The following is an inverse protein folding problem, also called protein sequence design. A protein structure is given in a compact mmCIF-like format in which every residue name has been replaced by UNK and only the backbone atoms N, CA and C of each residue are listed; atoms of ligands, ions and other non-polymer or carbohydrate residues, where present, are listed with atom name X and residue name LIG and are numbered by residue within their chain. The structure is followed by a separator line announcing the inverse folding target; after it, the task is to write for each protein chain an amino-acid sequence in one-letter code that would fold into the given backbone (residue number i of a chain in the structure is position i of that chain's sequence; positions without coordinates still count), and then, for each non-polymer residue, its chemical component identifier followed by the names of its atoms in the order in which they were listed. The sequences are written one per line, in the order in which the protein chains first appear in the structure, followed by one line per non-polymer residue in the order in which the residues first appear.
data_IF_607819717044
#
_entry.id   IF_607819717044
#
_cell.length_a   1.000
_cell.length_b   1.000
_cell.length_c   1.000
_cell.angle_alpha   90.00
_cell.angle_beta   90.00
_cell.angle_gamma   90.00
#
_symmetry.space_group_name_H-M   'P 1'
#
loop_
_entity.id
_entity.type
_entity.pdbx_description
1 polymer ?
#
# COMPACT_ATOMS: atom_id res chain seq x y z
N UNK A 1 22.29 30.78 -39.47
CA UNK A 1 21.70 29.85 -38.80
C UNK A 1 21.20 28.55 -39.51
N UNK A 2 21.22 27.13 -39.12
CA UNK A 2 20.10 26.16 -38.84
C UNK A 2 20.70 25.40 -37.89
N UNK A 3 20.04 25.42 -37.05
CA UNK A 3 20.12 24.15 -35.86
C UNK A 3 19.53 22.78 -36.31
N UNK A 4 19.59 21.65 -36.10
CA UNK A 4 19.40 20.59 -36.46
C UNK A 4 19.23 20.14 -35.21
N UNK A 5 17.50 19.59 -35.34
CA UNK A 5 17.02 19.11 -34.10
C UNK A 5 16.73 17.74 -34.21
N UNK A 6 16.50 16.79 -32.62
CA UNK A 6 15.67 15.91 -32.36
C UNK A 6 16.50 14.63 -32.99
N UNK A 7 17.15 13.76 -32.06
CA UNK A 7 17.13 12.15 -31.90
C UNK A 7 16.41 11.89 -30.49
N UNK A 8 15.17 12.03 -31.13
CA UNK A 8 13.97 11.04 -29.96
C UNK A 8 14.98 9.46 -30.08
N UNK A 9 15.09 8.96 -29.11
CA UNK A 9 15.50 7.26 -28.35
C UNK A 9 14.47 7.10 -27.73
N UNK A 10 13.19 6.60 -28.06
CA UNK A 10 12.26 5.83 -27.14
C UNK A 10 12.67 4.90 -26.17
N UNK A 11 12.37 5.72 -24.93
CA UNK A 11 12.09 4.70 -24.40
C UNK A 11 10.84 4.48 -23.51
N UNK A 12 10.43 3.29 -24.08
CA UNK A 12 9.04 2.48 -24.26
C UNK A 12 10.19 1.27 -23.48
N UNK A 13 8.78 1.14 -22.27
CA UNK A 13 8.85 -0.61 -21.69
C UNK A 13 9.67 -0.73 -20.94
N UNK A 14 8.75 0.01 -19.25
CA UNK A 14 8.86 -0.41 -18.17
C UNK A 14 7.76 0.17 -17.09
N UNK A 15 6.64 0.04 -17.88
CA UNK A 15 5.04 -0.19 -16.87
C UNK A 15 4.13 -1.50 -17.68
N UNK A 16 4.49 -2.63 -17.33
CA UNK A 16 3.77 -3.66 -18.15
C UNK A 16 3.91 -4.78 -16.92
N UNK A 17 4.04 -4.83 -15.77
CA UNK A 17 4.33 -5.45 -14.65
C UNK A 17 3.06 -5.38 -13.54
N UNK A 18 2.14 -4.63 -13.17
CA UNK A 18 1.13 -3.82 -12.44
C UNK A 18 0.03 -4.39 -13.03
N UNK A 19 -0.56 -4.47 -14.14
CA UNK A 19 -1.53 -4.65 -14.75
C UNK A 19 -2.56 -6.00 -15.04
N UNK A 20 -1.96 -6.61 -14.68
CA UNK A 20 -2.49 -7.83 -14.34
C UNK A 20 -3.19 -9.00 -13.15
N UNK A 21 -3.68 -8.09 -11.75
CA UNK A 21 -4.77 -8.47 -10.82
C UNK A 21 -5.83 -8.56 -12.28
N UNK A 22 -6.80 -9.79 -12.01
CA UNK A 22 -7.77 -10.10 -12.84
C UNK A 22 -9.01 -9.35 -12.60
N UNK A 23 -9.36 -9.05 -13.25
CA UNK A 23 -10.78 -7.51 -13.39
C UNK A 23 -11.88 -8.92 -13.36
N UNK A 24 -12.12 -9.88 -12.99
CA UNK A 24 -13.01 -11.11 -12.97
C UNK A 24 -13.88 -11.44 -11.69
N UNK A 25 -12.91 -10.33 -10.76
CA UNK A 25 -13.74 -11.18 -9.91
C UNK A 25 -14.46 -10.04 -8.89
N UNK A 26 -14.91 -9.02 -9.50
CA UNK A 26 -15.51 -7.56 -9.00
C UNK A 26 -16.98 -7.62 -10.19
N UNK A 27 -17.35 -8.71 -11.13
CA UNK A 27 -18.62 -8.76 -11.72
C UNK A 27 -19.84 -8.59 -11.10
N UNK A 28 -20.29 -9.26 -10.00
CA UNK A 28 -20.96 -9.72 -9.17
C UNK A 28 -21.50 -9.17 -8.26
N UNK A 29 -21.03 -7.99 -7.89
CA UNK A 29 -21.87 -7.30 -6.75
C UNK A 29 -23.07 -6.35 -6.80
N UNK A 30 -23.22 -6.18 -8.53
CA UNK A 30 -24.25 -4.74 -8.67
C UNK A 30 -25.33 -5.37 -9.34
N UNK A 31 -25.94 -5.80 -8.84
CA UNK A 31 -27.61 -6.17 -9.23
C UNK A 31 -28.22 -6.44 -8.39
N UNK A 32 -28.83 -5.07 -7.74
CA UNK A 32 -30.31 -4.76 -7.41
C UNK A 32 -30.82 -3.66 -7.56
N UNK A 33 -31.48 -3.18 -8.34
CA UNK A 33 -32.07 -1.94 -8.74
C UNK A 33 -33.25 -1.83 -7.28
N UNK A 34 -32.70 -0.39 -6.52
CA UNK A 34 -33.88 0.00 -5.94
C UNK A 34 -33.77 1.51 -5.33
N UNK A 35 -34.48 2.53 -5.93
CA UNK A 35 -34.78 4.00 -5.12
C UNK A 35 -34.01 4.57 -4.59
N UNK A 36 -33.47 5.52 -4.93
CA UNK A 36 -33.05 6.29 -4.57
C UNK A 36 -33.75 7.18 -3.03
N UNK A 37 -32.71 7.23 -2.06
CA UNK A 37 -33.98 7.11 -0.49
C UNK A 37 -32.50 8.21 0.09
N UNK A 38 -32.48 9.95 0.60
CA UNK A 38 -31.42 10.96 1.20
C UNK A 38 -31.20 9.95 2.31
N UNK A 39 -30.38 9.33 2.37
CA UNK A 39 -29.99 9.01 4.11
C UNK A 39 -28.93 9.52 4.56
N UNK A 40 -29.57 11.22 5.46
CA UNK A 40 -28.46 11.25 6.51
C UNK A 40 -27.60 10.91 6.36
N UNK A 41 -26.14 11.46 6.72
CA UNK A 41 -24.69 10.85 6.62
C UNK A 41 -24.91 9.66 8.33
N UNK A 42 -24.74 8.88 8.19
CA UNK A 42 -24.84 7.59 9.00
C UNK A 42 -23.14 8.08 9.68
N UNK A 43 -23.37 8.39 10.67
CA UNK A 43 -22.07 8.41 11.76
C UNK A 43 -21.48 7.86 12.29
N UNK A 44 -20.41 7.43 11.40
CA UNK A 44 -19.92 5.55 11.37
C UNK A 44 -18.91 5.66 12.58
N UNK A 45 -19.67 5.77 13.95
CA UNK A 45 -18.23 5.48 15.15
C UNK A 45 -17.72 4.22 15.57
N UNK A 46 -17.77 3.31 14.25
CA UNK A 46 -17.36 2.15 14.70
C UNK A 46 -15.81 2.29 14.69
N UNK A 47 -15.68 1.76 15.83
CA UNK A 47 -13.90 1.38 16.06
C UNK A 47 -14.23 -0.02 15.44
N UNK A 48 -13.95 -0.46 14.32
CA UNK A 48 -13.33 -1.89 13.55
C UNK A 48 -12.50 -2.37 13.82
N UNK A 49 -13.21 -3.50 14.46
CA UNK A 49 -12.68 -4.75 15.47
C UNK A 49 -11.43 -5.43 14.81
N UNK A 50 -11.31 -5.11 13.58
CA UNK A 50 -10.62 -5.69 12.14
C UNK A 50 -9.32 -4.73 11.66
N UNK A 51 -8.98 -3.70 12.53
CA UNK A 51 -7.54 -3.22 12.49
C UNK A 51 -6.41 -4.44 12.21
N UNK A 52 -5.43 -3.49 11.36
CA UNK A 52 -4.21 -4.24 11.35
C UNK A 52 -3.75 -4.62 13.01
N UNK A 53 -3.18 -5.79 13.51
CA UNK A 53 -2.82 -6.03 14.68
C UNK A 53 -1.18 -5.83 14.62
N UNK A 54 -0.53 -6.40 15.98
CA UNK A 54 0.67 -6.59 15.72
C UNK A 54 1.11 -8.11 15.77
N UNK A 55 -0.02 -8.62 16.52
CA UNK A 55 0.31 -9.90 15.89
C UNK A 55 -0.30 -10.55 14.48
N UNK A 56 -0.45 -9.63 13.04
CA UNK A 56 -0.92 -9.86 11.96
C UNK A 56 0.77 -9.94 11.37
N UNK A 57 1.66 -9.25 11.67
CA UNK A 57 2.97 -9.47 11.21
C UNK A 57 3.71 -10.84 10.94
N UNK A 58 4.20 -11.02 10.28
CA UNK A 58 5.00 -12.66 10.00
C UNK A 58 6.46 -12.68 11.77
N UNK A 59 5.84 -13.74 12.18
CA UNK A 59 6.96 -13.99 12.81
C UNK A 59 8.48 -14.10 13.04
N UNK A 60 8.79 -14.58 11.90
CA UNK A 60 10.22 -14.77 11.25
C UNK A 60 11.27 -13.18 12.14
N UNK A 61 12.21 -13.85 12.51
CA UNK A 61 13.07 -13.03 12.83
C UNK A 61 13.01 -11.93 11.97
N UNK A 62 13.35 -10.34 12.35
CA UNK A 62 13.74 -9.78 11.44
C UNK A 62 15.21 -9.67 11.32
N UNK A 63 15.47 -10.07 10.01
CA UNK A 63 17.17 -10.33 9.32
C UNK A 63 17.88 -8.92 10.31
N UNK A 64 19.10 -8.87 11.13
CA UNK A 64 19.15 -7.67 12.32
C UNK A 64 19.87 -6.52 11.38
N UNK A 65 18.65 -5.69 11.09
CA UNK A 65 18.61 -4.42 10.09
C UNK A 65 19.69 -3.42 9.82
N UNK A 66 20.77 -3.56 10.94
CA UNK A 66 21.95 -3.39 11.40
C UNK A 66 22.81 -4.00 10.40
N UNK A 67 23.00 -5.32 9.68
CA UNK A 67 23.73 -5.95 8.74
C UNK A 67 23.41 -6.02 7.27
N UNK A 68 21.86 -5.43 6.95
CA UNK A 68 21.71 -5.28 6.28
C UNK A 68 22.04 -3.88 5.14
N UNK A 69 22.24 -2.84 6.13
CA UNK A 69 22.73 -1.25 6.02
C UNK A 69 23.86 -1.16 5.78
N UNK A 70 24.97 -1.95 6.07
CA UNK A 70 26.27 -2.23 6.45
C UNK A 70 26.87 -2.72 5.52
N UNK A 71 25.77 -4.40 4.69
CA UNK A 71 26.42 -5.08 3.50
C UNK A 71 25.82 -4.54 1.75
N UNK A 72 24.92 -3.10 1.94
CA UNK A 72 23.83 -2.82 0.70
C UNK A 72 24.30 -1.51 0.02
N UNK A 73 24.49 -0.45 1.39
CA UNK A 73 24.60 0.93 0.48
C UNK A 73 23.67 1.75 -0.20
N UNK A 74 24.16 1.89 -0.98
CA UNK A 74 23.62 2.70 -2.19
C UNK A 74 22.28 1.76 -2.56
N UNK A 75 21.92 0.40 -2.43
CA UNK A 75 20.58 -0.24 -2.57
C UNK A 75 19.29 0.09 -1.58
N UNK A 76 20.00 0.82 -0.45
CA UNK A 76 19.12 0.81 0.88
C UNK A 76 18.56 2.38 0.99
N UNK A 77 19.22 3.69 -0.16
CA UNK A 77 19.02 4.72 -0.49
C UNK A 77 18.07 4.35 -1.19
N UNK A 78 17.96 3.28 -2.48
CA UNK A 78 16.78 3.59 -3.23
C UNK A 78 15.92 3.04 -2.52
N UNK A 79 15.63 2.03 -1.74
CA UNK A 79 14.12 1.78 -1.22
C UNK A 79 14.09 2.59 -0.49
N UNK A 80 14.89 3.63 0.59
CA UNK A 80 14.03 4.69 1.25
C UNK A 80 13.57 5.48 0.67
N UNK A 81 14.13 5.89 -0.96
CA UNK A 81 13.39 6.84 -1.80
C UNK A 81 11.84 6.26 -2.30
N UNK A 82 12.24 5.00 -2.56
CA UNK A 82 11.00 4.03 -2.88
C UNK A 82 9.82 4.11 -2.10
N UNK A 83 10.06 3.82 -0.40
CA UNK A 83 9.02 3.98 0.36
C UNK A 83 9.13 5.76 0.75
N UNK A 84 8.85 6.95 0.63
CA UNK A 84 9.27 7.59 0.39
C UNK A 84 7.95 8.18 -0.86
N UNK A 85 8.73 7.37 -1.74
CA UNK A 85 7.11 8.26 -2.70
C UNK A 85 6.20 7.19 -2.26
N UNK A 86 6.16 5.67 -2.05
CA UNK A 86 5.12 4.59 -1.52
C UNK A 86 4.07 5.79 -0.57
N UNK A 87 4.63 5.99 0.58
CA UNK A 87 4.25 7.11 1.58
C UNK A 87 3.56 8.37 0.83
N UNK A 88 3.66 8.90 0.29
CA UNK A 88 2.83 9.85 -0.80
C UNK A 88 2.13 9.43 -1.35
N UNK A 89 2.34 8.96 -2.50
CA UNK A 89 1.29 8.04 -2.90
C UNK A 89 -0.12 7.59 -2.38
N UNK A 90 0.55 7.09 -1.13
CA UNK A 90 -0.72 6.48 0.33
C UNK A 90 -1.17 7.87 0.40
N UNK A 91 -0.69 8.79 1.01
CA UNK A 91 -1.67 9.83 1.49
C UNK A 91 -2.16 10.56 0.72
N UNK A 92 -1.78 10.72 -0.43
CA UNK A 92 -2.96 10.84 -1.91
C UNK A 92 -4.05 9.71 -1.86
N UNK A 93 -4.04 8.91 -1.99
CA UNK A 93 -4.63 7.46 -2.23
C UNK A 93 -5.75 7.78 -0.96
N UNK A 94 -5.22 7.64 0.37
CA UNK A 94 -6.56 8.18 1.39
C UNK A 94 -7.26 9.18 1.57
N UNK A 95 -6.82 10.11 0.93
CA UNK A 95 -7.41 11.44 0.99
C UNK A 95 -8.73 11.14 -0.30
N UNK A 96 -8.71 10.39 -0.87
CA UNK A 96 -9.45 10.44 -1.71
C UNK A 96 -10.90 9.41 -1.66
N UNK A 97 -9.99 8.45 -0.54
CA UNK A 97 -11.03 7.51 -0.40
C UNK A 97 -12.27 7.72 0.86
N UNK A 98 -13.07 6.67 0.92
CA UNK A 98 -14.02 6.95 2.07
C UNK A 98 -13.08 6.02 3.12
N UNK A 99 -13.85 6.44 4.63
CA UNK A 99 -13.22 5.87 5.39
C UNK A 99 -13.19 4.03 5.30
N UNK A 100 -14.19 3.52 4.71
CA UNK A 100 -14.41 2.18 4.87
C UNK A 100 -13.12 1.70 3.97
N UNK A 101 -13.74 2.21 2.68
CA UNK A 101 -12.44 1.87 1.21
C UNK A 101 -10.88 2.39 1.71
N UNK A 102 -10.58 3.31 2.49
CA UNK A 102 -9.06 3.14 2.95
C UNK A 102 -9.00 2.26 3.77
N UNK A 103 -9.80 1.93 5.29
CA UNK A 103 -8.99 0.47 5.37
C UNK A 103 -9.21 -1.03 4.54
N UNK A 104 -10.06 -1.44 3.91
CA UNK A 104 -9.76 -2.44 2.94
C UNK A 104 -8.86 -1.78 1.95
N UNK A 105 -8.05 -0.72 1.72
CA UNK A 105 -7.25 -0.40 0.41
C UNK A 105 -6.15 -0.91 1.65
N UNK A 106 -5.55 -0.38 2.88
CA UNK A 106 -4.57 -0.55 3.68
C UNK A 106 -4.13 -2.00 4.41
N UNK A 107 -5.55 -2.64 4.49
CA UNK A 107 -5.64 -4.34 4.88
C UNK A 107 -4.89 -5.08 3.39
N UNK A 108 -5.53 -4.58 2.53
CA UNK A 108 -5.02 -5.05 1.27
C UNK A 108 -3.31 -5.32 1.00
N UNK A 109 -2.87 -4.21 0.99
CA UNK A 109 -1.59 -4.02 0.57
C UNK A 109 -0.55 -4.45 1.81
N UNK A 110 -1.15 -4.36 2.95
CA UNK A 110 -0.63 -5.53 4.19
C UNK A 110 -0.54 -6.68 3.49
N UNK A 111 -1.86 -7.03 3.26
CA UNK A 111 -1.28 -8.90 2.86
C UNK A 111 -0.80 -8.99 1.82
N UNK A 112 -0.78 -8.53 1.03
CA UNK A 112 -0.06 -8.42 -0.68
C UNK A 112 1.23 -8.56 0.28
N UNK A 113 2.12 -7.87 0.72
CA UNK A 113 3.50 -7.60 1.60
C UNK A 113 3.82 -8.61 2.08
N UNK A 114 2.55 -8.79 3.19
CA UNK A 114 3.13 -9.71 3.95
C UNK A 114 3.18 -11.80 3.55
N UNK A 115 2.14 -11.46 2.38
CA UNK A 115 2.21 -12.62 1.80
C UNK A 115 3.86 -13.08 0.74
N UNK A 116 3.91 -11.73 0.26
CA UNK A 116 5.70 -11.24 -0.31
C UNK A 116 6.72 -12.02 0.76
N UNK A 117 6.49 -11.49 1.64
CA UNK A 117 8.11 -11.67 2.72
C UNK A 117 7.45 -12.90 3.34
N UNK A 118 6.40 -13.88 3.31
CA UNK A 118 6.03 -15.43 3.53
C UNK A 118 6.27 -16.45 2.40
N UNK A 119 5.90 -15.77 1.55
CA UNK A 119 6.19 -16.96 0.40
C UNK A 119 7.25 -17.51 -0.21
N UNK A 120 8.07 -15.98 -0.13
CA UNK A 120 9.47 -16.37 -0.72
C UNK A 120 10.71 -16.54 -0.16
N UNK A 121 10.75 -17.76 0.32
CA UNK A 121 12.32 -17.92 0.90
C UNK A 121 13.50 -17.36 0.55
N UNK A 122 13.74 -16.89 -0.84
CA UNK A 122 14.93 -16.49 -1.46
C UNK A 122 14.88 -15.05 -1.80
N UNK A 123 14.32 -14.11 -0.99
CA UNK A 123 14.10 -12.56 -1.48
C UNK A 123 15.24 -12.26 -0.50
N UNK A 124 15.58 -10.76 -1.45
CA UNK A 124 17.21 -10.16 -0.84
C UNK A 124 16.21 -9.37 0.70
N UNK A 125 17.38 -9.44 1.47
CA UNK A 125 17.18 -8.42 3.00
C UNK A 125 16.62 -7.09 2.47
N UNK A 126 17.17 -6.44 1.64
CA UNK A 126 16.76 -5.21 0.52
C UNK A 126 15.04 -5.37 0.39
N UNK A 127 14.59 -6.20 -0.19
CA UNK A 127 13.59 -6.18 -0.93
C UNK A 127 12.07 -6.88 0.71
N UNK A 128 12.78 -7.66 1.22
CA UNK A 128 12.40 -7.86 3.18
C UNK A 128 12.22 -6.61 3.80
N UNK A 129 13.45 -5.89 3.77
CA UNK A 129 12.98 -5.03 4.82
C UNK A 129 11.89 -3.64 3.74
N UNK A 130 12.02 -3.59 2.46
CA UNK A 130 10.99 -2.79 1.40
C UNK A 130 9.47 -3.00 2.06
N UNK A 131 9.42 -4.47 2.03
CA UNK A 131 8.10 -4.98 2.35
C UNK A 131 7.30 -5.17 3.61
N UNK A 132 8.47 -5.39 4.77
CA UNK A 132 8.23 -4.76 6.44
C UNK A 132 7.88 -3.87 6.29
N UNK A 133 8.31 -2.83 5.87
CA UNK A 133 8.45 -0.75 5.73
C UNK A 133 6.63 -0.94 5.08
N UNK A 134 6.46 -1.37 4.36
CA UNK A 134 4.85 -1.32 3.69
C UNK A 134 4.34 -2.04 5.01
N UNK A 135 4.35 -2.84 5.60
CA UNK A 135 3.31 -3.26 6.44
C UNK A 135 3.44 -2.63 7.73
N UNK A 136 4.24 -1.68 7.75
CA UNK A 136 3.93 -1.22 9.15
C UNK A 136 3.66 0.38 9.24
N UNK A 137 4.35 0.75 7.68
CA UNK A 137 3.32 2.13 7.51
C UNK A 137 1.72 1.94 7.29
N UNK A 138 1.65 0.48 6.88
CA UNK A 138 0.03 0.37 6.14
C UNK A 138 -0.72 0.25 7.94
N UNK A 139 -0.07 -0.41 9.47
CA UNK A 139 -0.88 -0.62 10.54
C UNK A 139 -1.01 0.96 11.02
N UNK A 140 0.13 1.85 10.78
CA UNK A 140 0.40 2.51 11.46
C UNK A 140 -1.05 3.58 10.90
N UNK A 141 -0.85 3.51 9.10
CA UNK A 141 -2.07 4.53 8.57
C UNK A 141 -3.11 4.24 9.10
N UNK A 142 -3.97 2.81 9.25
CA UNK A 142 -4.70 1.91 9.67
C UNK A 142 -5.12 2.35 11.22
N UNK A 143 -4.19 2.24 12.26
CA UNK A 143 -4.40 2.60 13.24
C UNK A 143 -4.74 4.34 13.78
N UNK A 144 -4.74 4.98 12.37
CA UNK A 144 -4.78 6.61 12.91
C UNK A 144 -5.77 6.71 12.35
N UNK A 145 -6.28 6.63 11.26
CA UNK A 145 -7.99 6.31 10.96
C UNK A 145 -9.12 5.76 11.67
N UNK A 146 -8.56 4.84 12.52
CA UNK A 146 -9.21 4.39 13.84
C UNK A 146 -9.29 5.51 14.83
N UNK A 147 -8.17 6.05 15.24
CA UNK A 147 -8.03 7.51 16.26
C UNK A 147 -8.93 8.29 15.69
N UNK A 148 -8.60 9.28 14.53
CA UNK A 148 -9.71 10.11 13.77
C UNK A 148 -11.08 9.87 13.70
N UNK A 149 -11.34 8.52 13.36
CA UNK A 149 -12.92 8.18 13.58
C UNK A 149 -13.37 8.74 15.04
N UNK A 150 -12.76 9.57 15.93
CA UNK A 150 -13.28 9.39 17.22
C UNK A 150 -13.17 10.91 17.60
N UNK A 151 -13.25 11.65 17.01
CA UNK A 151 -13.04 13.23 16.59
C UNK A 151 -14.34 13.52 16.07
N UNK A 152 -14.96 13.61 15.35
CA UNK A 152 -16.39 14.10 14.74
C UNK A 152 -17.59 13.97 15.80
N UNK A 153 -17.55 15.62 16.69
CA UNK A 153 -18.44 15.82 17.34
C UNK A 153 -19.24 16.94 17.05
#
# INVERSE_FOLDING_TARGET
MKKVFFSSILVVGLVAILGQINAKHYGGLFSDDTKAEHKEPVVYSAKFKECIDMKDFPKKKTSKYEAAFEESGRDMEMVEASLKKFRASLDSTLKNLSYIDAHEFLHARFEQSKAFVSLHDDISKTQEYYHREIMRICYDNDRLLNLDSGNFH
#
